data_IF_946147130083
#
_entry.id   IF_946147130083
#
_cell.length_a   1.000
_cell.length_b   1.000
_cell.length_c   1.000
_cell.angle_alpha   90.00
_cell.angle_beta   90.00
_cell.angle_gamma   90.00
#
_symmetry.space_group_name_H-M   'P 1'
#
loop_
_entity.id
_entity.type
_entity.pdbx_description
1 polymer ?
#
# COMPACT_ATOMS: atom_id res chain seq x y z
N UNK A 1 -9.84 34.67 3.94
CA UNK A 1 -8.78 34.36 3.34
C UNK A 1 -8.43 33.22 2.44
N UNK A 2 -8.47 33.04 1.24
CA UNK A 2 -8.69 31.56 0.81
C UNK A 2 -6.96 31.44 0.35
N UNK A 3 -6.30 30.67 1.12
CA UNK A 3 -5.08 30.17 0.41
C UNK A 3 -5.21 29.86 -0.38
N UNK A 4 -3.52 30.41 -1.43
CA UNK A 4 -3.47 30.59 -2.64
C UNK A 4 -3.14 28.82 -3.44
N UNK A 5 -3.11 28.01 -2.53
CA UNK A 5 -2.79 26.17 -2.76
C UNK A 5 -4.00 26.25 -4.03
N UNK A 6 -5.38 26.71 -3.46
CA UNK A 6 -6.35 25.91 -4.37
C UNK A 6 -6.12 26.44 -5.95
N UNK A 7 -5.41 27.48 -6.32
CA UNK A 7 -4.98 26.90 -8.06
C UNK A 7 -4.70 26.23 -8.93
N UNK A 8 -3.80 25.40 -8.17
CA UNK A 8 -3.28 24.11 -8.85
C UNK A 8 -4.05 22.54 -9.20
N UNK A 9 -5.23 22.62 -8.04
CA UNK A 9 -6.52 21.91 -8.14
C UNK A 9 -6.23 21.25 -7.65
N UNK A 10 -5.21 20.49 -7.35
CA UNK A 10 -4.51 19.04 -6.32
C UNK A 10 -3.54 19.99 -5.16
N UNK A 11 -3.60 19.17 -4.40
CA UNK A 11 -2.53 19.12 -3.23
C UNK A 11 -1.18 18.96 -3.97
N UNK A 12 -0.39 19.69 -2.98
CA UNK A 12 1.66 20.06 -3.35
C UNK A 12 2.05 18.44 -2.57
N UNK A 13 2.77 18.09 -3.37
CA UNK A 13 3.92 17.34 -2.84
C UNK A 13 4.01 17.43 -1.45
N UNK A 14 4.93 18.56 -0.94
CA UNK A 14 4.79 18.86 0.39
C UNK A 14 3.43 18.44 1.56
N UNK A 15 2.49 19.02 0.95
CA UNK A 15 1.44 19.01 1.65
C UNK A 15 0.83 17.67 2.22
N UNK A 16 1.07 16.60 0.94
CA UNK A 16 0.51 15.09 0.84
C UNK A 16 1.75 14.30 1.82
N UNK A 17 3.42 14.98 2.11
CA UNK A 17 4.30 14.17 2.70
C UNK A 17 3.64 14.51 4.14
N UNK A 18 3.34 16.03 4.54
CA UNK A 18 2.95 16.76 5.82
C UNK A 18 1.95 15.48 6.36
N UNK A 19 1.12 15.31 5.45
CA UNK A 19 -0.60 14.78 5.73
C UNK A 19 -0.36 13.12 6.45
N UNK A 20 0.91 12.44 5.22
CA UNK A 20 1.12 11.21 5.84
C UNK A 20 1.89 10.85 7.20
N UNK A 21 3.08 11.84 7.45
CA UNK A 21 3.90 11.95 8.59
C UNK A 21 2.91 12.31 9.51
N UNK A 22 2.18 13.21 9.61
CA UNK A 22 1.22 13.73 11.15
C UNK A 22 0.03 12.56 11.34
N UNK A 23 -0.53 11.92 10.21
CA UNK A 23 -1.51 10.93 10.80
C UNK A 23 -0.92 9.44 10.93
N UNK A 24 0.60 9.57 10.44
CA UNK A 24 1.06 8.16 10.97
C UNK A 24 1.53 8.35 12.59
N UNK A 25 2.22 9.64 12.91
CA UNK A 25 2.12 10.31 14.30
C UNK A 25 1.29 9.98 15.19
N UNK A 26 0.13 10.46 14.69
CA UNK A 26 -1.20 10.89 15.67
C UNK A 26 -2.02 9.50 15.88
N UNK A 27 -1.98 8.52 14.94
CA UNK A 27 -2.43 7.14 14.14
C UNK A 27 -1.43 6.29 15.98
N UNK A 28 -0.07 6.40 15.70
CA UNK A 28 0.56 5.77 16.75
C UNK A 28 0.47 6.06 18.36
N UNK A 29 -0.31 7.40 18.17
CA UNK A 29 -0.71 7.61 19.82
C UNK A 29 -1.77 7.23 20.72
N UNK A 30 -1.54 6.92 21.39
CA UNK A 30 -2.48 5.99 22.98
C UNK A 30 -3.68 6.74 22.80
N UNK A 31 -3.73 7.89 23.09
CA UNK A 31 -5.13 8.99 23.06
C UNK A 31 -6.43 8.58 21.94
N UNK A 32 -5.11 8.71 20.92
CA UNK A 32 -5.63 8.56 19.24
C UNK A 32 -6.37 7.42 19.04
N UNK A 33 -5.21 6.41 19.57
CA UNK A 33 -5.96 4.65 19.31
C UNK A 33 -7.50 4.45 20.11
N UNK A 34 -7.36 5.26 21.44
CA UNK A 34 -8.22 5.02 22.08
C UNK A 34 -9.78 5.71 21.75
N UNK A 35 -9.84 6.56 20.95
CA UNK A 35 -10.48 7.77 20.66
C UNK A 35 -11.20 6.84 19.26
N UNK A 36 -10.28 5.97 18.64
CA UNK A 36 -10.89 5.33 17.41
C UNK A 36 -11.31 4.44 17.97
N UNK A 37 -10.95 3.56 18.84
CA UNK A 37 -11.32 2.33 19.61
C UNK A 37 -12.73 2.60 20.35
N UNK A 38 -13.14 4.02 20.72
CA UNK A 38 -14.48 4.36 21.61
C UNK A 38 -15.72 4.68 20.52
N UNK A 39 -14.69 5.38 19.42
CA UNK A 39 -15.82 5.24 18.51
C UNK A 39 -16.54 4.35 18.00
N UNK A 40 -15.59 3.37 17.70
CA UNK A 40 -16.13 1.56 16.92
C UNK A 40 -17.25 1.44 18.05
N UNK A 41 -16.79 1.32 19.73
CA UNK A 41 -18.21 0.69 20.27
C UNK A 41 -18.85 1.15 20.38
N UNK A 42 -19.23 2.60 20.45
CA UNK A 42 -20.50 3.56 19.83
C UNK A 42 -21.09 3.18 18.32
N UNK A 43 -20.48 2.18 17.88
CA UNK A 43 -21.02 1.81 16.10
C UNK A 43 -21.02 2.92 15.42
N UNK A 44 -19.70 3.76 15.53
CA UNK A 44 -19.44 4.18 14.22
C UNK A 44 -17.86 3.42 13.45
N UNK A 45 -18.45 3.52 12.11
CA UNK A 45 -17.06 3.17 11.20
C UNK A 45 -15.82 3.51 11.73
N UNK A 46 -14.80 2.66 12.09
CA UNK A 46 -13.19 3.09 12.29
C UNK A 46 -12.50 4.50 11.14
N UNK A 47 -13.21 4.17 9.88
CA UNK A 47 -12.93 4.98 8.51
C UNK A 47 -13.47 6.49 8.84
N UNK A 48 -14.30 6.48 9.10
CA UNK A 48 -15.37 7.70 9.16
C UNK A 48 -14.38 8.48 10.33
N UNK A 49 -13.66 7.94 11.47
CA UNK A 49 -12.76 8.38 12.81
C UNK A 49 -11.61 8.71 11.70
N UNK A 50 -10.71 7.76 10.93
CA UNK A 50 -9.57 8.18 10.53
C UNK A 50 -9.68 9.58 9.36
N UNK A 51 -10.78 9.18 8.74
CA UNK A 51 -11.50 10.49 8.00
C UNK A 51 -11.21 11.87 8.54
N UNK A 52 -11.75 11.98 9.95
CA UNK A 52 -12.03 13.40 10.55
C UNK A 52 -10.61 13.33 11.23
N UNK A 53 -9.90 12.62 11.22
CA UNK A 53 -8.03 12.76 11.82
C UNK A 53 -7.63 13.46 10.38
N UNK A 54 -7.89 12.54 9.39
CA UNK A 54 -7.20 13.42 8.01
C UNK A 54 -7.82 14.81 7.83
N UNK A 55 -9.25 14.89 8.49
CA UNK A 55 -9.93 16.42 8.37
C UNK A 55 -8.65 17.56 8.97
N UNK A 56 -9.24 17.31 9.97
CA UNK A 56 -8.36 17.81 11.75
C UNK A 56 -6.86 18.30 10.98
N UNK A 57 -5.87 17.46 9.86
CA UNK A 57 -4.58 17.60 9.37
C UNK A 57 -4.90 18.51 8.44
N UNK A 58 -5.81 18.18 7.67
CA UNK A 58 -6.21 19.45 6.47
C UNK A 58 -6.72 20.93 7.24
N UNK A 59 -7.36 21.04 8.27
CA UNK A 59 -7.29 21.87 8.56
C UNK A 59 -6.06 22.61 9.64
N UNK A 60 -5.45 21.61 9.85
CA UNK A 60 -4.09 22.29 10.78
C UNK A 60 -3.29 23.24 9.62
N UNK A 61 -3.19 22.66 8.17
CA UNK A 61 -2.35 23.07 7.13
C UNK A 61 -2.84 24.41 6.54
N UNK A 62 -4.39 24.72 7.03
CA UNK A 62 -4.90 25.96 5.82
C UNK A 62 -5.53 25.34 5.08
N UNK A 63 -5.90 24.03 5.02
CA UNK A 63 -6.19 23.48 3.38
C UNK A 63 -7.78 23.33 4.00
N UNK A 64 -9.09 23.44 3.06
CA UNK A 64 -10.12 22.70 3.02
C UNK A 64 -10.61 21.25 3.14
N UNK A 65 -11.18 20.47 4.48
CA UNK A 65 -11.05 19.16 3.95
C UNK A 65 -11.21 18.49 3.08
N UNK A 66 -12.99 18.73 2.74
CA UNK A 66 -13.43 18.52 1.52
C UNK A 66 -12.73 18.85 0.37
N UNK A 67 -11.88 19.51 -0.19
CA UNK A 67 -10.58 19.76 -0.96
C UNK A 67 -9.37 18.76 -0.99
N UNK A 68 -8.76 18.43 0.71
CA UNK A 68 -8.42 17.78 0.44
C UNK A 68 -8.43 16.09 0.21
N UNK A 69 -9.64 15.89 1.06
CA UNK A 69 -10.26 14.26 0.49
C UNK A 69 -10.67 13.74 -0.71
N UNK A 70 -11.19 15.09 -1.54
CA UNK A 70 -10.87 14.70 -2.69
C UNK A 70 -10.25 14.10 -3.47
N UNK A 71 -9.04 15.10 -3.46
CA UNK A 71 -7.08 15.23 -3.73
C UNK A 71 -6.71 13.60 -3.42
N UNK A 72 -6.87 12.69 -2.22
CA UNK A 72 -6.64 11.62 -2.38
C UNK A 72 -6.54 10.80 -2.81
N UNK A 73 -8.19 11.08 -3.62
CA UNK A 73 -8.66 9.59 -4.68
C UNK A 73 -8.02 10.10 -5.68
N UNK A 74 -7.23 11.12 -6.19
CA UNK A 74 -6.41 11.19 -7.55
C UNK A 74 -5.15 11.01 -7.61
N UNK A 75 -4.62 10.87 -5.81
CA UNK A 75 -2.93 10.79 -5.56
C UNK A 75 -2.39 10.43 -7.14
N UNK A 76 -2.49 8.81 -7.09
CA UNK A 76 -2.12 7.65 -8.03
C UNK A 76 -2.00 7.98 -9.72
N UNK A 77 -2.72 9.06 -9.87
CA UNK A 77 -3.31 9.56 -11.15
C UNK A 77 -2.62 11.24 -11.64
N UNK A 78 -2.73 11.87 -10.51
CA UNK A 78 -1.79 13.11 -11.17
C UNK A 78 -0.67 12.91 -10.68
N UNK A 79 -0.45 12.18 -9.77
CA UNK A 79 1.27 11.92 -9.72
C UNK A 79 2.19 10.41 -10.16
N UNK A 80 1.34 9.81 -11.04
CA UNK A 80 1.60 8.69 -11.59
C UNK A 80 3.17 8.85 -11.67
N UNK A 81 4.27 9.71 -11.94
CA UNK A 81 5.16 9.75 -12.73
C UNK A 81 6.18 10.19 -11.34
N UNK A 82 5.67 10.34 -10.27
CA UNK A 82 6.63 10.67 -9.27
C UNK A 82 6.08 9.19 -8.24
N UNK A 83 7.06 8.63 -8.59
CA UNK A 83 6.76 7.17 -7.95
C UNK A 83 7.03 7.03 -6.19
N UNK A 84 7.93 7.75 -5.53
CA UNK A 84 8.25 7.54 -4.10
C UNK A 84 6.86 8.51 -3.73
N UNK A 85 6.33 9.32 -4.59
CA UNK A 85 5.28 10.20 -3.55
C UNK A 85 4.16 8.57 -3.97
N UNK A 86 3.75 8.21 -4.40
CA UNK A 86 2.69 7.55 -4.81
C UNK A 86 3.27 6.07 -4.13
N UNK A 87 4.18 5.66 -3.70
CA UNK A 87 4.88 4.91 -2.93
C UNK A 87 4.44 4.86 -1.43
N UNK A 88 4.86 6.24 -1.23
CA UNK A 88 4.08 6.72 0.62
C UNK A 88 2.77 6.87 0.63
N UNK A 89 2.42 7.23 -0.46
CA UNK A 89 0.79 7.57 -0.41
C UNK A 89 -0.18 6.17 -0.12
N UNK A 90 0.71 4.81 -0.84
CA UNK A 90 0.23 3.59 -0.71
C UNK A 90 0.80 3.23 1.06
N UNK A 91 1.35 3.60 1.22
CA UNK A 91 2.15 3.16 2.86
C UNK A 91 0.89 4.02 3.61
N UNK A 92 0.94 4.73 3.42
CA UNK A 92 -0.48 5.88 4.12
C UNK A 92 -1.42 4.98 4.22
N UNK A 93 -2.46 4.48 3.17
CA UNK A 93 -3.26 4.09 3.31
C UNK A 93 -3.21 2.21 3.77
N UNK A 94 -2.12 1.74 4.07
CA UNK A 94 -1.92 0.75 4.79
C UNK A 94 -2.20 1.28 6.50
N UNK A 95 -1.37 2.39 6.60
CA UNK A 95 -1.67 2.71 7.79
C UNK A 95 -3.00 3.10 8.45
N UNK A 96 -3.75 4.13 7.73
CA UNK A 96 -5.08 3.86 7.87
C UNK A 96 -5.64 2.62 8.10
N UNK A 97 -5.48 1.68 7.00
CA UNK A 97 -6.18 0.07 7.65
C UNK A 97 -5.77 -0.54 8.88
N UNK A 98 -4.50 -0.29 9.16
CA UNK A 98 -3.95 -0.81 10.42
C UNK A 98 -4.50 -0.44 11.50
N UNK A 99 -4.88 1.23 11.26
CA UNK A 99 -5.11 1.82 12.35
C UNK A 99 -6.90 1.96 12.64
N UNK A 100 -7.84 1.36 11.54
CA UNK A 100 -8.66 0.90 11.42
C UNK A 100 -8.93 -0.63 12.08
N UNK A 101 -8.02 -1.67 11.57
CA UNK A 101 -7.88 -3.17 12.15
C UNK A 101 -8.15 -3.02 13.42
N UNK A 102 -7.14 -1.96 14.17
CA UNK A 102 -7.01 -2.19 15.59
C UNK A 102 -7.65 -1.82 16.42
N UNK A 103 -8.51 -1.10 15.74
CA UNK A 103 -9.89 -0.96 16.51
C UNK A 103 -11.19 -1.63 16.19
N UNK A 104 -11.04 -2.24 15.07
CA UNK A 104 -12.36 -2.88 14.90
C UNK A 104 -11.97 -4.06 15.76
N UNK A 105 -10.96 -5.13 15.49
CA UNK A 105 -10.41 -6.27 15.18
C UNK A 105 -9.93 -6.39 16.92
N UNK A 106 -10.18 -7.45 17.62
CA UNK A 106 -9.68 -8.03 19.41
C UNK A 106 -8.38 -8.19 19.24
N UNK A 107 -7.58 -7.91 20.32
CA UNK A 107 -6.37 -7.73 19.78
C UNK A 107 -5.47 -9.33 19.55
N UNK A 108 -5.97 -10.84 19.85
CA UNK A 108 -5.70 -11.41 19.27
C UNK A 108 -5.72 -11.64 17.83
N UNK A 109 -7.16 -11.15 17.07
CA UNK A 109 -7.52 -11.30 15.74
C UNK A 109 -6.41 -9.98 14.85
N UNK A 110 -6.02 -9.03 15.43
CA UNK A 110 -5.57 -7.67 15.27
C UNK A 110 -3.79 -8.57 15.25
N UNK A 111 -3.28 -9.39 16.31
CA UNK A 111 -2.31 -9.88 15.70
C UNK A 111 -1.94 -11.13 15.21
N UNK A 112 -3.16 -11.99 14.86
CA UNK A 112 -3.07 -12.83 14.07
C UNK A 112 -2.97 -12.58 12.32
N UNK A 113 -3.81 -11.37 12.19
CA UNK A 113 -3.57 -10.93 10.98
C UNK A 113 -2.40 -10.19 10.47
N UNK A 114 -1.61 -9.16 12.08
CA UNK A 114 0.14 -8.50 11.34
C UNK A 114 0.48 -9.36 11.42
N UNK A 115 0.97 -10.56 12.30
CA UNK A 115 1.74 -11.64 11.66
C UNK A 115 1.60 -12.34 10.40
N UNK A 116 0.15 -12.55 9.59
CA UNK A 116 0.07 -12.85 8.52
C UNK A 116 0.47 -11.95 7.24
N UNK A 117 0.30 -10.80 8.05
CA UNK A 117 0.79 -9.85 6.82
C UNK A 117 2.57 -9.64 7.16
N UNK A 118 2.62 -9.94 8.06
CA UNK A 118 4.75 -10.02 8.61
C UNK A 118 4.93 -11.06 7.34
N UNK A 119 4.75 -12.64 7.65
CA UNK A 119 4.58 -13.17 6.69
C UNK A 119 4.77 -13.45 5.58
N UNK A 120 3.64 -12.65 5.16
CA UNK A 120 3.50 -12.43 3.49
C UNK A 120 4.16 -11.61 2.88
N UNK A 121 4.77 -10.38 3.45
CA UNK A 121 5.98 -9.44 3.43
C UNK A 121 7.67 -10.12 3.06
N UNK A 122 7.36 -11.28 4.09
CA UNK A 122 8.95 -12.02 3.94
C UNK A 122 8.99 -12.82 2.79
N UNK A 123 8.18 -13.66 2.52
CA UNK A 123 7.56 -14.45 1.70
C UNK A 123 8.11 -13.43 0.01
N UNK A 124 7.42 -12.85 -0.20
CA UNK A 124 7.41 -11.53 -0.77
C UNK A 124 9.04 -11.00 -1.56
N UNK A 125 9.59 -10.75 -0.19
CA UNK A 125 10.91 -10.26 -0.33
C UNK A 125 11.95 -11.69 -0.80
N UNK A 126 11.73 -12.62 0.03
CA UNK A 126 12.29 -13.70 -0.51
C UNK A 126 12.09 -14.83 -1.68
N UNK A 127 10.98 -14.05 -2.45
CA UNK A 127 11.10 -14.40 -3.89
C UNK A 127 11.73 -13.39 -4.89
N UNK A 128 11.44 -11.85 -4.41
CA UNK A 128 12.10 -11.06 -5.20
C UNK A 128 13.92 -11.34 -5.10
N UNK A 129 14.32 -11.86 -3.57
CA UNK A 129 16.11 -12.45 -3.81
C UNK A 129 16.20 -13.51 -4.94
N UNK A 130 15.19 -14.14 -4.67
CA UNK A 130 15.76 -15.17 -5.45
C UNK A 130 15.20 -15.50 -6.82
N UNK A 131 14.47 -14.13 -7.02
CA UNK A 131 14.34 -13.86 -9.00
C UNK A 131 15.57 -13.25 -8.99
N UNK A 132 16.29 -12.49 -8.58
CA UNK A 132 17.06 -12.03 -8.78
C UNK A 132 18.28 -12.89 -9.45
N UNK A 133 18.68 -14.25 -8.68
CA UNK A 133 19.77 -14.72 -9.75
C UNK A 133 19.16 -15.49 -10.71
N UNK A 134 18.17 -14.52 -11.71
CA UNK A 134 18.08 -14.89 -12.79
C UNK A 134 19.03 -13.61 -14.00
N UNK A 135 18.65 -14.32 -15.41
CA UNK A 135 18.93 -13.00 -16.05
C UNK A 135 17.43 -11.87 -16.29
N UNK A 136 17.73 -10.64 -16.98
CA UNK A 136 16.48 -9.81 -16.92
C UNK A 136 15.79 -10.38 -17.60
N UNK A 137 15.96 -10.80 -18.93
CA UNK A 137 14.88 -11.20 -19.17
C UNK A 137 13.99 -12.39 -18.76
N UNK A 138 14.21 -13.24 -17.84
CA UNK A 138 13.84 -13.92 -17.39
C UNK A 138 12.71 -13.70 -16.08
N UNK A 139 13.72 -12.30 -15.19
CA UNK A 139 13.41 -11.71 -14.26
C UNK A 139 11.66 -11.05 -14.92
N UNK A 140 12.05 -10.39 -16.01
CA UNK A 140 11.06 -9.30 -16.92
C UNK A 140 9.61 -10.96 -16.99
N UNK A 141 10.06 -12.29 -17.72
CA UNK A 141 9.11 -13.18 -17.53
C UNK A 141 8.65 -13.63 -16.07
N UNK A 142 9.07 -13.83 -15.26
CA UNK A 142 8.41 -13.79 -13.83
C UNK A 142 7.70 -12.93 -13.13
N UNK A 143 7.99 -11.76 -13.71
CA UNK A 143 7.16 -10.31 -12.92
C UNK A 143 6.09 -10.17 -13.74
N UNK A 144 6.16 -10.80 -14.70
CA UNK A 144 4.72 -10.08 -15.92
C UNK A 144 3.45 -11.84 -15.76
N UNK A 145 4.22 -12.94 -15.27
CA UNK A 145 3.81 -13.62 -14.49
C UNK A 145 2.69 -13.75 -13.73
N UNK A 146 3.47 -13.11 -12.40
CA UNK A 146 3.45 -12.49 -11.28
C UNK A 146 1.87 -11.36 -11.61
N UNK A 147 2.05 -10.87 -12.33
CA UNK A 147 1.05 -9.49 -12.60
C UNK A 147 -0.17 -10.25 -12.97
N UNK A 148 0.23 -10.94 -13.97
CA UNK A 148 -1.01 -11.93 -14.20
C UNK A 148 -1.26 -12.42 -13.43
N UNK A 149 -0.78 -13.27 -12.83
CA UNK A 149 -1.49 -13.78 -11.23
C UNK A 149 -2.16 -13.17 -10.64
N UNK A 150 -1.68 -11.95 -10.06
CA UNK A 150 -2.36 -11.17 -9.23
C UNK A 150 -3.65 -10.58 -9.98
N UNK A 151 -3.94 -9.95 -11.22
CA UNK A 151 -4.89 -9.85 -12.28
C UNK A 151 -6.02 -11.01 -12.39
N UNK A 152 -5.58 -12.00 -12.61
CA UNK A 152 -6.51 -13.45 -12.25
C UNK A 152 -6.81 -13.49 -10.38
N UNK A 153 -6.61 -12.88 -9.99
CA UNK A 153 -6.76 -12.79 -8.10
C UNK A 153 -7.62 -11.87 -7.81
N UNK A 154 -8.00 -10.96 -8.70
CA UNK A 154 -8.37 -9.85 -8.43
C UNK A 154 -7.57 -8.77 -7.49
N UNK A 155 -6.44 -9.32 -7.48
CA UNK A 155 -5.31 -8.36 -6.48
C UNK A 155 -5.45 -9.11 -5.15
N UNK A 156 -5.99 -10.13 -4.78
CA UNK A 156 -5.83 -10.40 -3.36
C UNK A 156 -4.39 -10.98 -2.78
N UNK A 157 -4.26 -10.61 -1.24
CA UNK A 157 -3.02 -10.46 -1.11
C UNK A 157 -2.33 -11.79 -1.09
N UNK A 158 -2.93 -13.05 -1.30
CA UNK A 158 -2.01 -14.47 -1.42
C UNK A 158 -1.57 -14.36 -3.09
N UNK A 159 -2.31 -14.18 -3.53
CA UNK A 159 -1.28 -14.28 -5.17
C UNK A 159 -0.24 -13.25 -5.75
N UNK A 160 -0.03 -12.82 -4.91
CA UNK A 160 1.32 -11.76 -4.57
C UNK A 160 2.80 -12.43 -4.71
N UNK A 161 2.27 -13.45 -4.57
CA UNK A 161 3.86 -14.71 -4.13
C UNK A 161 3.76 -15.75 -5.49
N UNK A 162 5.34 -15.84 -5.88
CA UNK A 162 5.36 -17.62 -7.38
C UNK A 162 6.63 -18.04 -6.05
N UNK A 163 6.09 -19.52 -5.81
CA UNK A 163 7.19 -20.64 -5.48
C UNK A 163 8.28 -20.33 -5.99
N UNK A 164 9.47 -21.27 -5.94
CA UNK A 164 10.68 -21.56 -6.52
C UNK A 164 10.77 -22.57 -7.42
N UNK A 165 9.31 -23.33 -7.66
CA UNK A 165 9.26 -23.94 -8.57
C UNK A 165 8.15 -23.46 -9.73
N UNK A 166 7.81 -22.94 -9.21
CA UNK A 166 6.96 -22.06 -10.15
C UNK A 166 7.37 -21.12 -10.72
N UNK A 167 8.74 -20.39 -10.41
CA UNK A 167 9.92 -19.40 -10.82
C UNK A 167 10.82 -20.33 -11.87
N UNK A 168 10.91 -21.37 -11.65
CA UNK A 168 11.59 -22.47 -12.68
C UNK A 168 11.04 -22.88 -13.72
N UNK A 169 9.98 -22.74 -13.66
CA UNK A 169 8.94 -23.04 -14.59
C UNK A 169 8.67 -22.58 -15.97
N UNK A 170 8.53 -20.63 -15.68
CA UNK A 170 8.57 -19.54 -16.25
C UNK A 170 9.60 -19.40 -16.90
N UNK A 171 11.01 -20.01 -16.17
CA UNK A 171 12.59 -19.57 -17.09
C UNK A 171 12.45 -20.45 -17.82
N UNK A 172 12.56 -20.15 -19.14
CA UNK A 172 12.66 -20.99 -20.67
C UNK A 172 13.90 -21.81 -20.33
N UNK A 173 13.89 -23.79 -19.94
CA UNK A 173 15.20 -24.37 -19.61
C UNK A 173 15.62 -24.46 -21.49
N UNK A 174 16.25 -23.05 -21.96
CA UNK A 174 16.97 -24.07 -22.95
C UNK A 174 18.24 -24.48 -22.53
N UNK A 175 18.48 -25.63 -22.93
CA UNK A 175 19.01 -26.10 -24.66
C UNK A 175 18.53 -27.74 -24.60
N UNK A 176 17.63 -27.81 -25.81
CA UNK A 176 17.60 -28.77 -26.52
C UNK A 176 18.59 -29.21 -27.47
N UNK A 177 19.47 -30.44 -27.50
CA UNK A 177 20.67 -30.23 -28.28
C UNK A 177 20.40 -29.78 -29.47
N UNK A 178 20.99 -28.62 -29.73
CA UNK A 178 21.84 -28.65 -31.16
C UNK A 178 22.08 -29.60 -32.27
N UNK A 179 21.29 -30.25 -32.87
CA UNK A 179 21.56 -30.74 -34.04
C UNK A 179 23.08 -30.55 -34.59
N UNK A 180 23.25 -32.28 -34.74
CA UNK A 180 24.34 -33.10 -34.74
C UNK A 180 24.05 -33.32 -36.17
N UNK A 181 23.98 -32.81 -37.57
CA UNK A 181 23.91 -33.53 -38.50
C UNK A 181 25.16 -34.35 -38.35
N UNK A 182 25.47 -35.78 -38.89
CA UNK A 182 25.99 -36.67 -39.75
C UNK A 182 26.08 -38.15 -40.00
#
# INVERSE_FOLDING_TARGET
MESRTQSTGMLTREQLFHLFDRFSFLTSQSDVKKRIAEAVRDKQEAVAVTTAIQEEIFVEMGVDPRFGISCLGKVSTEYENDRDLVIQFYKFLVKEEVACDEAELGEEEFAEKMLYHQNLQEQQLEMLKYMRKFRMDDQSAILEKLHQQMENGNYESETSILSAEQIEDIVPRKVSPLYTPS
#
